data_IF_263731788055
#
_entry.id   IF_263731788055
#
_cell.length_a   1.000
_cell.length_b   1.000
_cell.length_c   1.000
_cell.angle_alpha   90.00
_cell.angle_beta   90.00
_cell.angle_gamma   90.00
#
_symmetry.space_group_name_H-M   'P 1'
#
loop_
_entity.id
_entity.type
_entity.pdbx_description
1 polymer ?
#
# COMPACT_ATOMS: atom_id res chain seq x y z
N UNK A 1 -16.48 -0.79 9.77
CA UNK A 1 -15.22 -1.58 10.18
C UNK A 1 -14.63 -1.01 11.88
N UNK A 2 -15.13 -1.48 12.85
CA UNK A 2 -14.91 -0.02 13.98
C UNK A 2 -13.56 -0.31 14.32
N UNK A 3 -13.23 -1.54 14.85
CA UNK A 3 -11.55 -1.43 15.03
C UNK A 3 -10.92 -1.09 14.22
N UNK A 4 -10.84 -0.70 12.60
CA UNK A 4 -9.98 -0.25 11.87
C UNK A 4 -10.00 1.17 11.86
N UNK A 5 -11.18 1.15 12.10
CA UNK A 5 -11.13 3.29 12.21
C UNK A 5 -10.96 3.27 13.72
N UNK A 6 -10.95 2.87 14.77
CA UNK A 6 -10.29 3.11 16.28
C UNK A 6 -8.43 3.51 15.70
N UNK A 7 -8.22 2.03 14.57
CA UNK A 7 -6.63 2.24 14.91
C UNK A 7 -5.94 3.18 13.79
N UNK A 8 -7.02 4.08 13.13
CA UNK A 8 -6.58 5.06 12.52
C UNK A 8 -6.64 6.27 13.46
N UNK A 9 -7.73 6.45 14.11
CA UNK A 9 -7.85 7.21 15.51
C UNK A 9 -6.69 7.29 15.97
N UNK A 10 -5.95 6.74 16.40
CA UNK A 10 -4.68 5.94 17.45
C UNK A 10 -4.00 6.32 16.71
N UNK A 11 -3.38 6.19 15.67
CA UNK A 11 -2.31 6.63 14.76
C UNK A 11 -2.34 8.08 14.58
N UNK A 12 -3.44 8.70 14.17
CA UNK A 12 -3.70 9.94 14.37
C UNK A 12 -3.32 10.86 15.40
N UNK A 13 -3.48 10.30 16.00
CA UNK A 13 -2.93 11.18 18.12
C UNK A 13 -0.66 10.73 17.76
N UNK A 14 -0.99 9.83 17.76
CA UNK A 14 0.64 8.89 17.75
C UNK A 14 1.31 9.32 16.46
N UNK A 15 2.22 9.82 15.42
CA UNK A 15 3.40 9.65 14.72
C UNK A 15 4.16 8.58 14.37
N UNK A 16 3.20 7.31 14.28
CA UNK A 16 3.97 6.29 14.14
C UNK A 16 3.89 5.60 12.29
N UNK A 17 4.75 6.45 11.50
CA UNK A 17 4.77 6.04 9.96
C UNK A 17 4.59 4.79 9.95
N UNK A 18 5.01 3.78 9.71
CA UNK A 18 5.24 2.27 9.69
C UNK A 18 4.10 1.87 9.64
N UNK A 19 3.37 2.08 11.17
CA UNK A 19 2.19 1.92 11.33
C UNK A 19 0.84 1.87 10.67
N UNK A 20 0.71 3.49 9.72
CA UNK A 20 0.22 3.97 8.70
C UNK A 20 0.49 3.06 7.87
N UNK A 21 1.37 3.06 7.10
CA UNK A 21 1.49 2.17 6.18
C UNK A 21 1.36 0.86 6.19
N UNK A 22 1.23 0.22 7.20
CA UNK A 22 0.86 -1.22 7.80
C UNK A 22 -0.78 -1.01 7.46
N UNK A 23 -1.62 -0.22 8.38
CA UNK A 23 -2.80 -0.43 8.28
C UNK A 23 -3.59 -0.18 6.87
N UNK A 24 -3.60 1.09 6.41
CA UNK A 24 -3.42 0.79 4.83
C UNK A 24 -3.37 -0.34 3.83
N UNK A 25 -2.15 -0.65 4.23
CA UNK A 25 -2.07 -2.31 3.56
C UNK A 25 -2.85 -3.68 3.84
N UNK A 26 -3.19 -3.39 4.97
CA UNK A 26 -4.25 -4.31 5.82
C UNK A 26 -5.54 -4.06 5.40
N UNK A 27 -5.90 -2.85 5.38
CA UNK A 27 -7.02 -1.91 5.01
C UNK A 27 -7.44 -2.44 3.05
N UNK A 28 -6.41 -2.43 2.62
CA UNK A 28 -6.20 -2.86 0.82
C UNK A 28 -6.92 -4.53 0.70
N UNK A 29 -6.06 -5.27 1.45
CA UNK A 29 -6.13 -6.72 1.67
C UNK A 29 -7.63 -7.36 1.81
N UNK A 30 -8.08 -6.50 2.70
CA UNK A 30 -9.38 -6.95 3.11
C UNK A 30 -10.42 -6.17 2.14
N UNK A 31 -10.10 -5.56 1.45
CA UNK A 31 -11.04 -5.27 0.24
C UNK A 31 -10.99 -6.22 -1.09
N UNK A 32 -9.70 -6.34 -0.97
CA UNK A 32 -9.43 -7.64 -1.92
C UNK A 32 -10.27 -8.69 -1.81
N UNK A 33 -9.78 -9.45 -0.48
CA UNK A 33 -10.84 -10.57 -0.06
C UNK A 33 -12.26 -10.70 -0.52
N UNK A 34 -12.78 -8.95 -0.58
CA UNK A 34 -14.44 -8.72 -0.75
C UNK A 34 -14.62 -9.04 -2.19
N UNK A 35 -13.52 -8.76 -3.14
CA UNK A 35 -13.70 -8.41 -4.52
C UNK A 35 -13.82 -7.22 -4.59
N UNK A 36 -13.90 -6.30 -3.72
CA UNK A 36 -14.04 -4.59 -3.49
C UNK A 36 -12.70 -4.21 -4.42
N UNK A 37 -12.34 -4.18 -5.46
CA UNK A 37 -11.14 -3.51 -6.16
C UNK A 37 -10.62 -2.28 -6.06
N UNK A 38 -11.87 -1.64 -6.40
CA UNK A 38 -11.53 -0.30 -6.17
C UNK A 38 -11.06 0.64 -4.95
N UNK A 39 -11.45 -0.04 -3.49
CA UNK A 39 -11.16 0.07 -2.38
C UNK A 39 -9.66 -0.64 -2.29
N UNK A 40 -9.62 -1.57 -2.74
CA UNK A 40 -7.91 -1.82 -2.81
C UNK A 40 -6.84 -1.35 -3.31
N UNK A 41 -7.06 -1.09 -4.37
CA UNK A 41 -6.89 0.01 -4.95
C UNK A 41 -6.03 1.21 -4.71
N UNK A 42 -7.08 1.91 -3.82
CA UNK A 42 -7.42 3.14 -3.17
C UNK A 42 -6.80 3.30 -1.93
N UNK A 43 -6.54 2.19 -0.87
CA UNK A 43 -6.00 2.18 0.14
C UNK A 43 -4.90 1.34 0.00
N UNK A 44 -3.84 0.85 -1.11
CA UNK A 44 -2.56 0.19 -1.42
C UNK A 44 -2.20 1.28 -2.14
N UNK A 45 -2.54 2.65 -3.07
CA UNK A 45 -2.08 3.47 -3.28
C UNK A 45 -1.64 4.54 -1.90
N UNK A 46 -2.84 5.09 -0.80
CA UNK A 46 -2.45 5.55 -0.28
C UNK A 46 -1.34 4.64 1.06
N UNK A 47 -1.25 3.28 1.22
CA UNK A 47 -0.01 2.92 1.61
C UNK A 47 1.03 3.58 1.21
N UNK A 48 1.61 3.28 0.12
CA UNK A 48 2.74 3.70 -0.95
C UNK A 48 3.04 5.00 -0.92
N UNK A 49 2.15 5.89 -1.26
CA UNK A 49 1.89 7.24 -0.05
C UNK A 49 2.78 7.90 0.65
N UNK A 50 1.94 7.31 1.66
CA UNK A 50 2.57 7.55 3.27
C UNK A 50 4.16 6.42 3.06
N UNK A 51 4.12 5.81 2.78
CA UNK A 51 5.63 4.95 2.92
C UNK A 51 6.65 6.12 2.41
N UNK A 52 6.24 6.47 1.27
CA UNK A 52 7.41 7.28 0.53
C UNK A 52 7.49 8.59 1.32
N UNK A 53 6.71 9.64 1.56
CA UNK A 53 6.78 10.35 2.41
C UNK A 53 7.34 10.24 4.12
N UNK A 54 7.27 8.89 4.10
CA UNK A 54 7.80 8.94 5.46
C UNK A 54 9.20 7.29 5.38
N UNK A 55 9.64 7.67 4.48
CA UNK A 55 11.13 7.23 4.03
C UNK A 55 10.52 5.42 4.46
N UNK A 56 9.70 5.04 4.55
CA UNK A 56 9.30 3.18 4.56
C UNK A 56 9.51 2.53 3.31
N UNK A 57 11.13 2.48 3.46
CA UNK A 57 11.43 2.12 1.53
C UNK A 57 10.82 0.81 1.51
N UNK A 58 11.38 -0.08 2.36
CA UNK A 58 11.06 -1.62 2.31
C UNK A 58 9.28 -2.14 1.97
N UNK A 59 8.68 -1.20 3.00
CA UNK A 59 7.02 -1.30 2.47
C UNK A 59 6.70 -1.01 1.58
N UNK A 60 7.11 0.71 1.22
CA UNK A 60 7.15 0.84 -0.60
C UNK A 60 7.45 -0.22 -1.30
N UNK A 61 8.35 -0.81 -1.23
CA UNK A 61 9.07 -1.60 -2.50
C UNK A 61 7.94 -3.04 -2.58
N UNK A 62 7.57 -3.51 -0.82
CA UNK A 62 6.54 -4.95 -0.82
C UNK A 62 5.30 -4.53 -1.51
N UNK A 63 4.63 -3.32 -1.23
CA UNK A 63 3.08 -2.88 -1.24
C UNK A 63 3.32 -2.71 -2.94
N UNK A 64 4.36 -1.76 -3.50
CA UNK A 64 4.50 -1.61 -4.44
C UNK A 64 4.70 -2.78 -5.84
N UNK A 65 5.26 -3.77 -5.37
CA UNK A 65 5.29 -4.72 -5.77
C UNK A 65 4.03 -5.33 -6.29
N UNK A 66 3.19 -5.75 -4.96
CA UNK A 66 1.88 -6.38 -5.00
C UNK A 66 0.85 -5.54 -5.75
N UNK A 67 0.68 -4.39 -6.05
CA UNK A 67 -0.01 -3.53 -6.45
C UNK A 67 0.58 -3.57 -7.75
N UNK A 68 1.40 -3.95 -8.25
CA UNK A 68 2.08 -4.06 -9.84
C UNK A 68 1.51 -5.45 -10.59
N UNK A 69 1.36 -6.24 -9.77
CA UNK A 69 0.99 -8.01 -9.86
C UNK A 69 -0.18 -7.78 -10.38
N UNK A 70 -1.02 -7.11 -9.51
CA UNK A 70 -2.36 -6.87 -9.18
C UNK A 70 -2.48 -6.52 -11.01
N UNK A 71 -1.76 -4.78 -11.33
CA UNK A 71 -2.55 -4.46 -12.35
C UNK A 71 -2.08 -4.91 -13.95
N UNK A 72 -1.06 -6.23 -13.10
CA UNK A 72 -0.41 -7.22 -14.37
C UNK A 72 -1.45 -8.26 -14.73
N UNK A 73 -2.10 -8.92 -13.75
CA UNK A 73 -2.88 -9.78 -13.57
C UNK A 73 -4.49 -9.24 -14.67
N UNK A 74 -4.76 -7.67 -14.43
CA UNK A 74 -6.00 -7.22 -15.19
C UNK A 74 -5.31 -6.94 -16.35
N UNK A 75 -4.46 -6.85 -16.75
CA UNK A 75 -3.98 -6.41 -18.24
C UNK A 75 -3.57 -4.62 -18.08
N UNK A 76 -3.57 -4.27 -17.14
CA UNK A 76 -3.58 -2.80 -16.94
C UNK A 76 -1.91 -2.26 -16.79
N UNK A 77 -1.28 -2.79 -18.11
CA UNK A 77 0.43 -2.60 -18.24
C UNK A 77 1.37 -1.66 -17.79
N UNK A 78 0.79 -0.71 -17.90
CA UNK A 78 1.24 1.10 -17.74
C UNK A 78 1.34 0.69 -16.17
N UNK A 79 -0.15 1.08 -15.27
CA UNK A 79 0.12 0.95 -14.06
C UNK A 79 0.88 -0.36 -13.17
N UNK A 80 0.86 -1.36 -14.18
CA UNK A 80 2.34 -2.52 -13.55
C UNK A 80 3.16 -1.68 -13.75
N UNK A 81 3.72 -1.62 -14.94
CA UNK A 81 5.35 -0.62 -14.86
C UNK A 81 5.39 0.16 -14.09
N UNK A 82 4.65 1.49 -13.78
CA UNK A 82 4.80 2.44 -12.85
C UNK A 82 5.33 1.82 -11.31
N UNK A 83 4.48 0.98 -11.02
CA UNK A 83 4.30 0.31 -9.34
C UNK A 83 5.61 -0.81 -9.23
N UNK A 84 5.88 -1.33 -10.42
CA UNK A 84 7.36 -2.53 -10.70
C UNK A 84 8.59 -1.19 -10.57
N UNK A 85 8.33 -0.01 -11.30
CA UNK A 85 9.64 0.90 -11.17
C UNK A 85 9.52 1.24 -9.33
N UNK A 86 8.41 1.72 -9.23
CA UNK A 86 8.87 2.25 -7.65
C UNK A 86 9.15 1.17 -6.67
N UNK A 87 8.61 0.05 -6.95
CA UNK A 87 9.15 -1.13 -6.13
C UNK A 87 10.87 -1.36 -6.01
N UNK A 88 11.21 -1.07 -7.79
CA UNK A 88 12.48 -0.72 -7.88
C UNK A 88 13.71 -0.13 -7.21
N UNK A 89 13.09 1.06 -7.55
CA UNK A 89 13.06 2.27 -6.75
C UNK A 89 13.88 2.10 -5.03
N UNK A 90 13.00 1.30 -4.71
CA UNK A 90 12.70 1.10 -2.87
C UNK A 90 13.35 0.02 -2.80
N UNK A 91 13.83 -0.63 -3.57
CA UNK A 91 14.39 -1.83 -2.86
C UNK A 91 16.11 -1.47 -2.46
N UNK A 92 15.97 -1.60 -1.31
CA UNK A 92 17.73 -1.29 -0.97
C UNK A 92 18.46 -2.53 -1.08
N UNK A 93 19.72 -1.85 -2.03
CA UNK A 93 20.88 -2.69 -2.29
C UNK A 93 21.59 -3.75 -1.03
N UNK A 94 20.91 -4.94 -0.69
CA UNK A 94 21.31 -5.62 0.26
C UNK A 94 23.23 -6.07 -0.05
#
# INVERSE_FOLDING_TARGET
>A
NKVMNEAFHFLSIYDVPIAYVQLYGLKAKVFKIRGDYYEYEKNMQKAIEVGVEKNQHRLVAELSYELGNFYNENRSYKLSAKYFKISAENKMDL
#
